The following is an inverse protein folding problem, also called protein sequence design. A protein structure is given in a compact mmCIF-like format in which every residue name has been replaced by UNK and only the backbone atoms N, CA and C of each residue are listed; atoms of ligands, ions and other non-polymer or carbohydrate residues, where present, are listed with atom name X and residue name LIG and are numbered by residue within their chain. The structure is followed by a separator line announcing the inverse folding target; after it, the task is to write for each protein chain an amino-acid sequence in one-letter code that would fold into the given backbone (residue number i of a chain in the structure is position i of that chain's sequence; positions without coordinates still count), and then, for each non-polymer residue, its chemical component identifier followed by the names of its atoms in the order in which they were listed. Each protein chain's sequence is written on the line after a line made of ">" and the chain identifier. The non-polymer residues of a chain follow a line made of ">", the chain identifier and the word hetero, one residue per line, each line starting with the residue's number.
data_IF_835693166418
#
_entry.id   IF_835693166418
#
_cell.length_a   1.000
_cell.length_b   1.000
_cell.length_c   1.000
_cell.angle_alpha   90.00
_cell.angle_beta   90.00
_cell.angle_gamma   90.00
#
_symmetry.space_group_name_H-M   'P 1'
#
loop_
_entity.id
_entity.type
_entity.pdbx_description
1 polymer ?
#
# COMPACT_ATOMS: atom_id res chain seq x y z
N UNK A 1 42.68 20.27 -61.04
CA UNK A 1 44.15 19.56 -60.83
C UNK A 1 45.01 19.28 -59.66
N UNK A 2 44.86 18.43 -58.84
CA UNK A 2 45.81 18.11 -57.39
C UNK A 2 45.10 19.00 -56.45
N UNK A 3 45.18 18.28 -55.20
CA UNK A 3 44.86 16.46 -54.91
C UNK A 3 46.23 16.73 -53.91
N UNK A 4 45.79 17.21 -52.77
CA UNK A 4 46.06 16.50 -51.35
C UNK A 4 45.22 16.55 -50.17
N UNK A 5 45.81 15.21 -50.05
CA UNK A 5 44.96 14.66 -48.83
C UNK A 5 45.94 14.55 -47.80
N UNK A 6 44.69 15.22 -46.46
CA UNK A 6 45.45 14.91 -45.19
C UNK A 6 44.70 14.26 -44.53
N UNK A 7 45.37 12.96 -44.02
CA UNK A 7 44.72 12.34 -43.22
C UNK A 7 45.18 12.95 -41.41
N UNK A 8 43.45 12.85 -40.96
CA UNK A 8 43.50 13.31 -40.17
C UNK A 8 42.95 12.38 -38.60
N UNK A 9 43.99 12.08 -37.53
CA UNK A 9 43.98 10.79 -37.05
C UNK A 9 43.10 10.89 -35.70
N UNK A 10 42.21 9.84 -35.28
CA UNK A 10 41.51 10.00 -34.42
C UNK A 10 41.53 10.13 -32.57
N UNK A 11 41.18 10.71 -32.14
CA UNK A 11 41.46 11.11 -30.96
C UNK A 11 39.87 10.75 -30.11
N UNK A 12 39.58 9.38 -30.28
CA UNK A 12 38.49 9.22 -29.72
C UNK A 12 38.84 9.56 -27.52
N UNK A 13 38.42 10.09 -26.81
CA UNK A 13 37.59 11.08 -25.67
C UNK A 13 37.16 9.71 -25.25
N UNK A 14 37.78 9.21 -24.47
CA UNK A 14 36.88 7.68 -23.28
C UNK A 14 36.61 8.88 -22.28
N UNK A 15 35.13 8.88 -22.22
CA UNK A 15 34.71 9.70 -21.00
C UNK A 15 34.73 8.39 -19.54
N UNK A 16 34.74 8.63 -18.46
CA UNK A 16 34.95 7.09 -17.86
C UNK A 16 33.28 6.87 -17.16
N UNK A 17 32.79 5.97 -18.14
CA UNK A 17 31.40 5.06 -17.78
C UNK A 17 31.49 5.36 -15.78
N UNK A 18 30.17 6.34 -15.69
CA UNK A 18 30.17 6.36 -14.05
C UNK A 18 29.23 4.75 -13.99
N UNK A 19 30.06 4.03 -13.14
CA UNK A 19 29.44 2.81 -12.72
C UNK A 19 27.96 3.00 -11.98
N UNK A 20 27.40 2.82 -12.69
CA UNK A 20 26.04 2.55 -11.73
C UNK A 20 26.33 1.14 -11.34
N UNK A 21 26.78 1.40 -9.66
CA UNK A 21 26.69 0.14 -8.57
C UNK A 21 25.58 0.55 -7.78
N UNK A 22 24.97 -1.21 -8.18
CA UNK A 22 23.69 -1.51 -7.11
C UNK A 22 22.94 -1.93 -8.24
N UNK A 23 23.10 -3.27 -9.36
CA UNK A 23 22.21 -4.14 -9.36
C UNK A 23 21.56 -4.79 -8.28
N UNK A 24 20.73 -4.77 -8.01
CA UNK A 24 20.08 -5.69 -6.32
C UNK A 24 19.93 -6.89 -7.44
N UNK A 25 19.88 -8.19 -6.59
CA UNK A 25 20.11 -9.58 -7.14
C UNK A 25 18.82 -9.38 -7.81
N UNK A 26 18.74 -10.92 -8.66
CA UNK A 26 17.23 -10.80 -9.53
C UNK A 26 16.86 -12.14 -8.74
N UNK A 27 15.88 -11.81 -7.71
CA UNK A 27 15.46 -12.76 -7.35
C UNK A 27 14.45 -12.67 -5.83
N UNK A 28 14.82 -10.54 -5.57
CA UNK A 28 14.09 -10.59 -4.59
C UNK A 28 12.61 -9.75 -5.07
N UNK A 29 11.37 -10.74 -5.28
CA UNK A 29 10.36 -9.80 -5.65
C UNK A 29 10.02 -8.80 -4.79
N UNK A 30 10.32 -7.90 -5.07
CA UNK A 30 10.48 -6.67 -3.56
C UNK A 30 8.48 -6.44 -3.82
N UNK A 31 8.05 -6.93 -2.54
CA UNK A 31 6.82 -7.16 -2.49
C UNK A 31 6.13 -5.56 -1.86
N UNK A 32 5.29 -5.42 -2.62
CA UNK A 32 4.66 -3.54 -2.65
C UNK A 32 3.36 -4.49 -1.39
N UNK A 33 3.60 -3.35 -0.72
CA UNK A 33 4.04 -2.01 -0.03
C UNK A 33 5.59 -2.56 0.35
N UNK A 34 6.61 -2.43 0.09
CA UNK A 34 7.95 -1.97 0.94
C UNK A 34 8.34 -0.95 1.58
N UNK A 35 9.04 -1.37 2.53
CA UNK A 35 9.60 -0.29 3.37
C UNK A 35 9.84 1.09 2.78
N UNK A 36 9.17 2.39 2.82
CA UNK A 36 9.13 3.65 2.63
C UNK A 36 7.87 4.12 1.60
N UNK A 37 7.32 2.96 1.14
CA UNK A 37 6.18 3.25 0.35
C UNK A 37 5.13 3.61 1.33
N UNK A 38 4.45 4.77 0.73
CA UNK A 38 2.78 4.71 0.98
C UNK A 38 2.03 4.23 0.59
N UNK A 39 0.91 3.56 1.00
CA UNK A 39 -0.36 2.72 0.57
C UNK A 39 -1.42 3.18 1.18
N UNK A 40 -2.42 2.91 0.32
CA UNK A 40 -3.69 2.44 0.49
C UNK A 40 -4.62 1.66 0.34
N UNK A 41 -4.97 0.56 1.42
CA UNK A 41 -5.70 -0.39 1.10
C UNK A 41 -7.21 0.10 1.20
N UNK A 42 -7.52 -0.45 0.37
CA UNK A 42 -9.10 0.15 0.15
C UNK A 42 -10.18 -1.81 0.18
N UNK A 43 -10.89 -2.02 0.45
CA UNK A 43 -11.86 -3.06 1.09
C UNK A 43 -13.23 -3.13 1.19
N UNK A 44 -14.01 -3.64 0.59
CA UNK A 44 -15.30 -3.86 0.71
C UNK A 44 -15.97 -5.56 1.20
N UNK A 45 -16.92 -5.61 1.84
CA UNK A 45 -17.46 -6.86 1.98
C UNK A 45 -18.96 -6.73 2.35
N UNK A 46 -19.67 -8.28 2.55
CA UNK A 46 -20.92 -7.89 3.19
C UNK A 46 -21.63 -7.08 4.10
N UNK A 47 -22.36 -6.50 4.76
CA UNK A 47 -23.42 -6.12 5.86
C UNK A 47 -24.20 -6.48 6.19
N UNK A 48 -25.27 -7.55 4.98
CA UNK A 48 -26.14 -7.79 4.81
C UNK A 48 -27.07 -7.31 3.66
N UNK A 49 -28.55 -7.57 3.18
CA UNK A 49 -29.09 -7.26 2.65
C UNK A 49 -29.05 -5.53 1.76
N UNK A 50 -28.33 -5.29 0.62
CA UNK A 50 -28.29 -3.91 -0.04
C UNK A 50 -27.27 -3.25 0.66
N UNK A 51 -26.56 -3.77 1.43
CA UNK A 51 -25.45 -2.86 2.11
C UNK A 51 -24.10 -3.71 2.28
N UNK A 52 -23.27 -2.71 2.15
CA UNK A 52 -21.72 -3.36 2.39
C UNK A 52 -21.18 -2.60 3.20
N UNK A 53 -20.02 -3.15 3.91
CA UNK A 53 -18.90 -2.63 4.64
C UNK A 53 -18.06 -1.86 3.78
N UNK A 54 -17.48 -1.45 4.20
CA UNK A 54 -16.28 -0.33 3.39
C UNK A 54 -15.20 -0.48 4.69
N UNK A 55 -13.99 -0.46 3.93
CA UNK A 55 -12.50 -0.34 5.24
C UNK A 55 -11.80 0.18 3.99
N UNK A 56 -11.05 1.99 4.36
CA UNK A 56 -9.80 2.05 3.87
C UNK A 56 -8.62 2.63 4.72
N UNK A 57 -7.78 2.20 4.67
CA UNK A 57 -6.19 2.48 5.61
C UNK A 57 -5.70 3.21 4.41
N UNK A 58 -5.15 4.24 4.98
CA UNK A 58 -4.08 4.84 4.47
C UNK A 58 -2.78 4.90 5.65
N UNK A 59 -1.68 4.08 4.84
CA UNK A 59 -0.59 4.06 5.60
C UNK A 59 0.81 5.21 5.09
N UNK A 60 1.24 5.76 6.34
CA UNK A 60 2.18 6.79 5.48
C UNK A 60 3.86 5.70 6.28
N UNK A 61 4.83 5.88 5.91
CA UNK A 61 5.92 5.07 6.32
C UNK A 61 6.50 5.66 7.65
N UNK A 62 6.50 5.21 8.61
CA UNK A 62 7.61 5.67 10.10
C UNK A 62 8.98 5.84 9.80
N UNK A 63 9.14 6.99 9.51
CA UNK A 63 10.74 7.49 9.22
C UNK A 63 12.08 6.67 10.16
N UNK A 64 12.78 5.92 9.25
CA UNK A 64 13.91 4.94 10.08
C UNK A 64 13.45 3.88 10.34
N UNK A 65 11.85 3.63 10.29
CA UNK A 65 11.83 1.85 10.42
C UNK A 65 11.05 1.43 9.54
N UNK A 66 10.42 -0.24 9.87
CA UNK A 66 9.96 -0.90 8.82
C UNK A 66 8.39 -0.95 9.17
N UNK A 67 7.73 0.13 9.84
CA UNK A 67 6.54 0.50 10.30
C UNK A 67 6.12 1.37 9.39
N UNK A 68 4.22 1.94 9.28
CA UNK A 68 3.89 2.62 8.93
C UNK A 68 2.55 3.04 9.80
N UNK A 69 2.67 4.80 10.04
CA UNK A 69 1.16 4.90 10.94
C UNK A 69 0.39 5.06 9.72
N UNK A 70 -0.39 4.42 10.47
CA UNK A 70 -1.71 4.72 9.54
C UNK A 70 -3.32 5.20 10.20
N UNK A 71 -4.09 5.70 9.42
CA UNK A 71 -5.73 5.79 9.35
C UNK A 71 -6.39 5.04 8.80
N UNK A 72 -7.21 4.52 9.63
CA UNK A 72 -8.29 3.60 9.13
C UNK A 72 -9.60 4.45 9.49
N UNK A 73 -10.93 3.67 8.23
CA UNK A 73 -12.04 4.39 8.23
C UNK A 73 -12.96 3.25 7.92
N UNK A 74 -14.19 3.22 8.99
CA UNK A 74 -14.95 1.63 8.46
C UNK A 74 -16.07 2.42 8.43
N UNK A 75 -17.08 1.87 7.52
CA UNK A 75 -18.88 2.16 7.44
C UNK A 75 -18.76 1.85 6.94
N UNK A 76 -20.34 1.83 5.91
CA UNK A 76 -21.53 1.01 5.47
C UNK A 76 -21.31 1.77 4.03
N UNK A 77 -22.17 0.93 2.74
CA UNK A 77 -22.19 1.90 1.79
C UNK A 77 -23.42 1.14 1.54
N UNK A 78 -24.42 1.79 0.57
CA UNK A 78 -25.52 0.95 0.23
C UNK A 78 -25.45 0.97 -1.53
N UNK A 79 -25.47 -0.48 -1.96
CA UNK A 79 -25.27 -0.57 -3.09
C UNK A 79 -25.76 -0.03 -4.00
N UNK A 80 -27.01 0.30 -3.75
CA UNK A 80 -27.83 0.88 -4.77
C UNK A 80 -27.43 2.43 -5.62
N UNK A 81 -27.18 3.27 -3.89
CA UNK A 81 -27.11 4.63 -4.15
C UNK A 81 -25.30 4.81 -4.27
N UNK A 82 -24.37 4.09 -4.21
CA UNK A 82 -23.76 4.14 -3.61
C UNK A 82 -22.79 5.33 -2.48
N UNK A 83 -23.97 5.73 -1.26
CA UNK A 83 -24.22 6.46 -0.31
C UNK A 83 -23.30 5.87 0.63
N UNK A 84 -22.31 6.05 1.41
CA UNK A 84 -21.41 5.96 1.88
C UNK A 84 -21.60 6.67 3.65
N UNK A 85 -21.39 5.87 4.54
CA UNK A 85 -21.69 5.86 6.14
C UNK A 85 -20.42 5.72 6.43
N UNK A 86 -20.04 6.36 7.48
CA UNK A 86 -19.05 6.35 8.14
C UNK A 86 -19.16 5.82 9.30
N UNK A 87 -18.76 5.14 9.96
CA UNK A 87 -19.01 4.13 11.65
C UNK A 87 -18.26 4.71 12.56
N UNK A 88 -16.98 4.13 12.01
CA UNK A 88 -15.48 4.55 12.56
C UNK A 88 -14.51 5.02 11.79
N UNK A 89 -13.54 5.69 12.93
CA UNK A 89 -12.39 6.54 12.02
C UNK A 89 -11.18 6.04 13.35
N UNK A 90 -9.86 5.71 13.27
CA UNK A 90 -8.98 5.85 14.04
C UNK A 90 -7.44 6.17 13.24
N UNK A 91 -6.80 6.18 14.14
CA UNK A 91 -5.14 5.90 13.83
C UNK A 91 -4.66 4.31 14.68
N UNK A 92 -3.76 3.72 13.78
CA UNK A 92 -3.17 2.69 13.98
C UNK A 92 -1.27 2.72 13.52
N UNK A 93 -1.54 0.87 13.47
CA UNK A 93 -0.03 1.08 12.58
C UNK A 93 -0.08 0.00 11.73
N UNK A 94 0.95 -0.76 11.17
CA UNK A 94 1.08 -1.46 10.14
C UNK A 94 2.29 -1.87 10.11
N UNK A 95 2.32 -3.21 9.83
CA UNK A 95 4.13 -3.47 9.40
C UNK A 95 3.68 -5.05 8.84
N UNK A 96 4.84 -5.56 8.07
CA UNK A 96 5.60 -7.16 7.45
C UNK A 96 5.29 -7.98 8.44
N UNK A 97 4.21 -9.01 8.59
CA UNK A 97 4.71 -10.13 9.56
C UNK A 97 5.11 -11.54 8.89
N UNK A 98 6.56 -11.86 8.64
CA UNK A 98 6.21 -12.69 7.83
C UNK A 98 6.15 -13.10 6.42
N UNK A 99 6.50 -11.35 5.68
CA UNK A 99 6.24 -10.99 4.66
C UNK A 99 4.19 -10.80 4.25
N UNK A 100 3.76 -10.79 5.47
CA UNK A 100 2.16 -10.68 5.66
C UNK A 100 1.91 -8.65 5.65
N UNK A 101 1.04 -8.43 5.28
CA UNK A 101 0.54 -7.14 5.49
C UNK A 101 -0.39 -7.07 6.54
N UNK A 102 -0.62 -6.53 7.78
CA UNK A 102 -1.38 -6.59 9.13
C UNK A 102 -1.34 -5.09 9.96
N UNK A 103 -2.17 -5.05 10.70
CA UNK A 103 -1.64 -3.73 11.28
C UNK A 103 -3.16 -3.79 12.40
N UNK A 104 -2.53 -2.81 13.60
CA UNK A 104 -3.69 -2.34 14.75
C UNK A 104 -4.33 -0.84 14.49
N UNK A 105 -5.33 -0.48 14.93
CA UNK A 105 -5.99 0.54 14.94
C UNK A 105 -7.03 0.69 16.44
N UNK A 106 -7.17 2.02 16.39
CA UNK A 106 -8.23 2.48 17.79
C UNK A 106 -9.32 2.94 17.05
N UNK A 107 -10.70 2.74 17.43
CA UNK A 107 -11.60 3.72 16.73
C UNK A 107 -11.72 4.79 17.93
N UNK A 108 -12.29 5.63 17.41
CA UNK A 108 -13.21 6.84 17.52
C UNK A 108 -14.05 7.68 16.82
N UNK A 109 -14.95 6.81 17.50
CA UNK A 109 -16.78 7.14 17.69
C UNK A 109 -17.47 6.07 17.49
N UNK A 110 -18.86 5.84 17.46
CA UNK A 110 -19.15 4.63 17.06
C UNK A 110 -20.27 3.82 17.86
N UNK A 111 -19.94 4.40 18.92
CA UNK A 111 -20.40 3.11 20.14
C UNK A 111 -19.65 2.02 20.06
N UNK A 112 -18.47 1.88 19.51
CA UNK A 112 -17.06 0.69 19.32
C UNK A 112 -16.32 1.45 20.61
N UNK A 113 -16.49 0.96 21.74
CA UNK A 113 -16.12 1.31 22.87
C UNK A 113 -14.08 1.93 22.53
N UNK A 114 -14.68 3.03 22.93
CA UNK A 114 -13.06 4.31 23.52
C UNK A 114 -11.73 3.66 23.22
N UNK A 115 -10.62 3.79 22.62
CA UNK A 115 -9.41 2.81 22.92
C UNK A 115 -9.17 1.11 22.82
N UNK A 116 -10.11 0.45 22.98
CA UNK A 116 -10.33 -0.77 22.28
C UNK A 116 -9.59 -1.15 21.05
N UNK A 117 -8.28 -1.53 20.98
CA UNK A 117 -7.24 -1.80 19.73
C UNK A 117 -7.91 -2.72 19.11
N UNK A 118 -8.09 -2.79 18.13
CA UNK A 118 -8.71 -3.06 16.87
C UNK A 118 -7.70 -3.41 15.66
N UNK A 119 -7.78 -5.22 15.34
CA UNK A 119 -6.45 -5.55 14.26
C UNK A 119 -7.46 -5.84 12.85
N UNK A 120 -6.22 -5.91 11.55
CA UNK A 120 -6.11 -6.04 10.41
C UNK A 120 -5.33 -6.93 9.91
N UNK A 121 -5.61 -7.76 8.80
CA UNK A 121 -4.72 -8.33 8.01
C UNK A 121 -5.25 -8.81 6.86
N UNK A 122 -4.16 -9.04 5.99
CA UNK A 122 -4.19 -9.39 4.49
C UNK A 122 -3.79 -10.82 4.39
N UNK A 123 -5.09 -11.62 3.93
CA UNK A 123 -5.31 -13.05 4.32
C UNK A 123 -4.58 -13.67 2.92
N UNK A 124 -4.59 -12.92 1.74
CA UNK A 124 -4.36 -13.52 0.32
C UNK A 124 -4.08 -12.50 -0.35
N UNK A 125 -3.13 -12.48 -1.68
CA UNK A 125 -3.10 -11.66 -2.15
C UNK A 125 -2.77 -11.87 -3.56
N UNK A 126 -3.22 -11.19 -5.04
CA UNK A 126 -2.69 -11.62 -6.37
C UNK A 126 -2.56 -10.22 -7.07
N UNK A 127 -1.47 -9.86 -6.98
CA UNK A 127 -0.70 -8.74 -7.73
C UNK A 127 -0.99 -7.42 -6.27
N UNK A 128 -1.84 -6.73 -6.83
CA UNK A 128 -2.48 -5.60 -6.46
C UNK A 128 -4.03 -5.90 -5.40
N UNK A 129 -4.60 -6.79 -5.95
CA UNK A 129 -5.86 -7.74 -5.06
C UNK A 129 -6.10 -8.55 -4.08
N UNK A 130 -6.66 -7.89 -3.18
CA UNK A 130 -6.31 -8.51 -1.95
C UNK A 130 -7.85 -8.94 -1.02
N UNK A 131 -7.43 -10.43 -0.33
CA UNK A 131 -8.73 -10.28 0.59
C UNK A 131 -7.94 -9.77 1.92
N UNK A 132 -8.71 -9.58 3.16
CA UNK A 132 -8.67 -9.20 4.47
C UNK A 132 -9.48 -9.85 5.41
N UNK A 133 -9.10 -9.80 6.10
CA UNK A 133 -9.52 -10.20 7.97
C UNK A 133 -9.83 -8.82 8.69
N UNK A 134 -10.55 -8.21 8.53
CA UNK A 134 -10.52 -6.65 9.48
C UNK A 134 -11.65 -7.01 11.29
N UNK A 135 -10.87 -6.78 12.37
CA UNK A 135 -12.37 -6.74 13.39
C UNK A 135 -13.25 -5.19 13.10
N UNK A 136 -14.34 -5.40 13.58
CA UNK A 136 -15.61 -4.48 13.46
C UNK A 136 -15.12 -2.91 13.99
N UNK A 137 -15.77 -1.86 13.58
CA UNK A 137 -16.87 -2.11 12.50
C UNK A 137 -16.51 -1.99 11.00
N UNK A 138 -15.28 -2.84 10.45
CA UNK A 138 -14.89 -2.62 9.21
C UNK A 138 -14.94 -3.92 8.98
N UNK A 139 -15.37 -4.69 7.72
CA UNK A 139 -15.90 -5.73 6.82
C UNK A 139 -15.04 -6.86 7.60
N UNK A 140 -15.79 -7.75 8.14
CA UNK A 140 -15.23 -9.06 9.20
C UNK A 140 -14.00 -9.66 7.93
N UNK A 141 -14.38 -9.85 6.94
CA UNK A 141 -13.93 -10.54 5.68
C UNK A 141 -14.12 -9.29 4.81
N UNK A 142 -13.14 -8.44 3.86
CA UNK A 142 -13.23 -7.76 2.60
C UNK A 142 -12.18 -8.36 1.83
N UNK A 143 -12.60 -8.12 0.19
CA UNK A 143 -11.55 -7.60 -1.07
C UNK A 143 -11.60 -6.61 -1.69
N UNK A 144 -10.80 -6.24 -2.33
CA UNK A 144 -10.19 -4.90 -2.72
C UNK A 144 -9.02 -5.23 -3.16
N UNK A 145 -8.18 -3.53 -3.25
CA UNK A 145 -6.96 -3.31 -3.65
C UNK A 145 -6.56 -2.97 -2.93
N UNK A 146 -5.21 -2.66 -2.90
CA UNK A 146 -3.77 -2.27 -2.49
C UNK A 146 -3.08 -1.52 -3.22
N UNK A 147 -3.06 0.11 -3.31
CA UNK A 147 -2.63 0.95 -4.15
C UNK A 147 -1.52 2.00 -3.64
N UNK A 148 -0.68 2.88 -4.74
CA UNK A 148 0.53 3.59 -3.76
C UNK A 148 -0.85 4.78 -3.39
N UNK A 149 -2.02 5.24 -3.06
CA UNK A 149 -2.58 6.35 -3.23
C UNK A 149 -2.44 7.39 -4.01
N UNK A 150 -1.70 7.42 -4.87
CA UNK A 150 -1.65 8.79 -5.93
C UNK A 150 -2.35 9.31 -6.99
#
# INVERSE_FOLDING_TARGET
>A
MLGRSVTVALVLAAAPAAAKSGAEPPGSEVMFPAKGDRFLLAVRGPAGPGRERFARVYASPDRGTAYWTTSVTCGTVDVRNGRERIEAQGAGSAWLDKGKLAGTWSPVGGGYGDAQMRTWSVDSRDGLDVTVSMSGPCPGRGTGDLSSGD
#
